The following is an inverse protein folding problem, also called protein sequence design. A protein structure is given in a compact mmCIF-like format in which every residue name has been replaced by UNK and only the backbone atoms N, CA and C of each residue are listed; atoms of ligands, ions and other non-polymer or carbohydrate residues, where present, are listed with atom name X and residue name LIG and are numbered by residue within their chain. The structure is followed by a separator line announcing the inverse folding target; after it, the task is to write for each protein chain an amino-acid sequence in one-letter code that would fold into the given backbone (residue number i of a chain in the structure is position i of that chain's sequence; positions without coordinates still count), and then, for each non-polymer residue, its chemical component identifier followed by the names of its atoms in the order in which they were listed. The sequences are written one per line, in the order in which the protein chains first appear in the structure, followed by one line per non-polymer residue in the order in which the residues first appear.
data_IF_892662929617
#
_entry.id   IF_892662929617
#
_cell.length_a   1.000
_cell.length_b   1.000
_cell.length_c   1.000
_cell.angle_alpha   90.00
_cell.angle_beta   90.00
_cell.angle_gamma   90.00
#
_symmetry.space_group_name_H-M   'P 1'
#
loop_
_entity.id
_entity.type
_entity.pdbx_description
1 polymer ?
#
# COMPACT_ATOMS: atom_id res chain seq x y z
N UNK A 1 -23.89 60.85 8.14
CA UNK A 1 -24.68 59.43 8.99
C UNK A 1 -25.19 58.78 7.90
N UNK A 2 -25.09 58.01 7.81
CA UNK A 2 -25.79 56.58 6.64
C UNK A 2 -25.68 55.23 7.78
N UNK A 3 -26.86 54.84 7.90
CA UNK A 3 -27.01 53.61 8.84
C UNK A 3 -26.89 52.45 7.81
N UNK A 4 -26.10 51.82 7.97
CA UNK A 4 -26.42 50.23 7.13
C UNK A 4 -27.63 49.68 8.69
N UNK A 5 -28.14 48.92 7.19
CA UNK A 5 -29.15 47.79 7.89
C UNK A 5 -28.88 46.74 7.83
N UNK A 6 -28.52 46.17 8.82
CA UNK A 6 -27.92 44.14 9.29
C UNK A 6 -29.50 43.35 9.14
N UNK A 7 -29.66 42.82 7.75
CA UNK A 7 -30.30 41.62 7.62
C UNK A 7 -29.98 40.49 8.03
N UNK A 8 -30.58 39.37 9.47
CA UNK A 8 -30.40 38.42 9.68
C UNK A 8 -31.57 37.67 8.77
N UNK A 9 -30.53 36.48 8.66
CA UNK A 9 -31.12 35.46 8.02
C UNK A 9 -31.23 33.98 8.72
N UNK A 10 -32.28 34.19 8.99
CA UNK A 10 -32.57 33.02 10.09
C UNK A 10 -32.59 31.56 9.26
N UNK A 11 -31.64 30.34 9.25
CA UNK A 11 -31.58 29.35 8.77
C UNK A 11 -32.41 28.42 9.59
N UNK A 12 -33.75 27.86 8.68
CA UNK A 12 -34.20 26.34 9.70
C UNK A 12 -33.42 25.36 9.78
N UNK A 13 -33.17 25.28 10.69
CA UNK A 13 -32.78 23.47 11.01
C UNK A 13 -33.55 22.79 10.73
N UNK A 14 -33.59 21.97 9.97
CA UNK A 14 -34.06 21.18 9.68
C UNK A 14 -33.77 19.41 10.37
N UNK A 15 -34.83 19.27 11.28
CA UNK A 15 -34.18 17.98 11.87
C UNK A 15 -34.34 16.75 11.05
N UNK A 16 -33.11 16.22 10.44
CA UNK A 16 -33.27 14.72 9.70
C UNK A 16 -32.57 13.82 10.94
N UNK A 17 -34.14 13.09 10.94
CA UNK A 17 -33.95 11.69 11.58
C UNK A 17 -33.38 10.54 10.60
N UNK A 18 -32.10 10.52 10.93
CA UNK A 18 -31.53 9.38 9.92
C UNK A 18 -31.86 7.57 10.60
N UNK A 19 -32.90 7.48 10.04
CA UNK A 19 -32.77 5.70 10.18
C UNK A 19 -31.46 5.02 10.13
N UNK A 20 -30.67 4.50 11.47
CA UNK A 20 -29.96 3.91 11.75
C UNK A 20 -30.15 2.32 10.80
N UNK A 21 -29.88 1.90 9.77
CA UNK A 21 -29.77 0.34 9.53
C UNK A 21 -28.96 -0.33 9.91
N UNK A 22 -29.81 -0.92 11.26
CA UNK A 22 -28.94 -1.74 12.18
C UNK A 22 -28.46 -3.25 10.80
N UNK A 23 -27.29 -3.27 9.87
CA UNK A 23 -27.18 -4.38 9.55
C UNK A 23 -26.91 -5.77 10.49
N UNK A 24 -27.31 -7.09 9.98
CA UNK A 24 -27.01 -7.95 10.45
C UNK A 24 -25.70 -8.26 10.62
N UNK A 25 -25.49 -8.67 11.95
CA UNK A 25 -23.80 -8.67 12.00
C UNK A 25 -23.33 -10.13 11.12
N UNK A 26 -22.57 -9.92 10.30
CA UNK A 26 -22.13 -11.19 9.71
C UNK A 26 -21.04 -11.53 10.34
N UNK A 27 -21.53 -13.39 10.60
CA UNK A 27 -20.32 -13.80 11.88
C UNK A 27 -18.93 -13.76 11.90
N UNK A 28 -18.24 -13.61 12.68
CA UNK A 28 -16.61 -13.60 12.67
C UNK A 28 -16.24 -14.44 11.38
N UNK A 29 -16.94 -15.56 11.35
CA UNK A 29 -16.53 -17.16 10.81
C UNK A 29 -16.62 -16.54 9.48
N UNK A 30 -17.33 -15.49 8.99
CA UNK A 30 -17.47 -15.36 7.27
C UNK A 30 -16.52 -14.00 6.68
N UNK A 31 -15.38 -14.14 7.99
CA UNK A 31 -14.30 -13.32 7.11
C UNK A 31 -13.23 -13.79 6.03
N UNK A 32 -13.77 -13.57 4.94
CA UNK A 32 -12.42 -13.96 3.95
C UNK A 32 -11.39 -12.80 3.50
N UNK A 33 -10.58 -13.57 3.53
CA UNK A 33 -9.22 -11.77 3.71
C UNK A 33 -9.23 -11.60 2.14
N UNK A 34 -9.54 -12.65 0.88
CA UNK A 34 -9.67 -12.51 -0.31
C UNK A 34 -11.15 -11.73 -1.26
N UNK A 35 -11.84 -11.54 0.22
CA UNK A 35 -12.99 -10.68 -0.48
C UNK A 35 -12.44 -9.11 0.50
N UNK A 36 -11.64 -9.19 1.21
CA UNK A 36 -11.69 -7.56 1.81
C UNK A 36 -10.15 -6.56 1.12
N UNK A 37 -9.03 -7.63 1.12
CA UNK A 37 -8.00 -6.68 0.48
C UNK A 37 -7.73 -7.21 -0.78
N UNK A 38 -8.21 -6.79 -1.96
CA UNK A 38 -8.04 -7.13 -3.57
C UNK A 38 -7.09 -6.44 -3.88
N UNK A 39 -5.81 -6.37 -3.63
CA UNK A 39 -4.94 -5.91 -4.24
C UNK A 39 -4.47 -6.19 -5.48
N UNK A 40 -4.61 -7.25 -5.53
CA UNK A 40 -4.68 -8.10 -7.23
C UNK A 40 -5.24 -6.62 -8.27
N UNK A 41 -6.42 -6.22 -7.95
CA UNK A 41 -7.05 -5.25 -8.64
C UNK A 41 -6.27 -3.87 -8.55
N UNK A 42 -5.58 -3.55 -7.80
CA UNK A 42 -4.61 -2.64 -7.72
C UNK A 42 -3.48 -2.61 -8.57
N UNK A 43 -3.23 -3.89 -8.87
CA UNK A 43 -2.00 -3.95 -9.57
C UNK A 43 -2.38 -3.91 -11.26
N UNK A 44 -3.33 -3.60 -11.58
CA UNK A 44 -3.87 -3.29 -12.97
C UNK A 44 -4.26 -1.66 -12.93
N UNK A 45 -3.57 -1.15 -12.60
CA UNK A 45 -3.73 0.40 -12.29
C UNK A 45 -2.31 0.45 -12.94
N UNK A 46 -1.90 1.88 -13.19
CA UNK A 46 -0.96 2.35 -13.23
C UNK A 46 -0.26 2.82 -12.85
N UNK A 47 0.84 2.75 -12.25
CA UNK A 47 1.60 2.50 -11.62
C UNK A 47 1.75 3.58 -10.30
N UNK A 48 1.32 4.86 -10.83
CA UNK A 48 1.47 6.42 -10.06
C UNK A 48 0.05 6.04 -8.86
N UNK A 49 -1.39 5.59 -9.83
CA UNK A 49 -2.30 5.05 -8.77
C UNK A 49 -2.31 3.88 -8.10
N UNK A 50 -1.45 3.02 -8.34
CA UNK A 50 -1.18 1.52 -7.41
C UNK A 50 -1.26 2.56 -6.16
N UNK A 51 -0.45 3.28 -5.03
CA UNK A 51 -0.27 3.35 -4.13
C UNK A 51 -1.47 3.83 -3.25
N UNK A 52 -2.46 4.71 -4.00
CA UNK A 52 -3.95 5.67 -3.93
C UNK A 52 -4.65 4.17 -3.65
N UNK A 53 -4.72 3.12 -4.65
CA UNK A 53 -5.54 1.86 -4.48
C UNK A 53 -5.35 1.22 -3.15
N UNK A 54 -4.17 0.95 -3.45
CA UNK A 54 -3.54 0.04 -1.98
C UNK A 54 -3.93 0.76 -0.30
N UNK A 55 -3.89 2.26 -0.67
CA UNK A 55 -4.08 3.05 0.82
C UNK A 55 -5.57 2.87 1.08
N UNK A 56 -6.36 2.37 -0.38
CA UNK A 56 -7.96 2.45 0.36
C UNK A 56 -8.37 1.04 0.33
N UNK A 57 -7.51 0.10 -0.12
CA UNK A 57 -8.25 -1.23 -0.07
C UNK A 57 -7.76 -1.45 1.42
N UNK A 58 -6.68 -1.23 2.19
CA UNK A 58 -5.98 -0.92 3.64
C UNK A 58 -7.06 -0.61 4.61
N UNK A 59 -7.64 0.89 4.10
CA UNK A 59 -8.60 1.43 4.47
C UNK A 59 -10.08 0.81 5.08
N UNK A 60 -10.33 0.11 4.03
CA UNK A 60 -11.27 -0.87 4.00
C UNK A 60 -11.30 -2.03 5.03
N UNK A 61 -9.69 -2.38 4.80
CA UNK A 61 -9.47 -3.79 5.71
C UNK A 61 -9.56 -3.38 7.14
N UNK A 62 -8.85 -2.36 7.43
CA UNK A 62 -9.09 -1.85 8.99
C UNK A 62 -10.76 -1.35 9.28
N UNK A 63 -11.46 -0.49 8.43
CA UNK A 63 -12.91 -0.37 9.40
C UNK A 63 -13.52 -1.57 9.09
N UNK A 64 -13.28 -2.87 8.24
CA UNK A 64 -14.16 -4.18 8.52
C UNK A 64 -13.48 -4.71 9.58
N UNK A 65 -12.30 -4.44 10.18
CA UNK A 65 -11.28 -5.68 11.14
C UNK A 65 -11.76 -5.07 12.60
N UNK A 66 -12.32 -4.04 12.65
CA UNK A 66 -12.39 -2.83 13.54
C UNK A 66 -12.81 -3.46 14.94
N UNK A 67 -13.98 -4.69 14.48
CA UNK A 67 -14.32 -5.45 15.71
C UNK A 67 -13.45 -6.66 16.16
N UNK A 68 -12.11 -6.75 15.51
CA UNK A 68 -10.72 -7.50 16.55
C UNK A 68 -10.01 -6.75 17.11
N UNK A 69 -10.84 -5.35 17.75
CA UNK A 69 -10.11 -4.26 18.10
C UNK A 69 -9.60 -3.61 17.52
N UNK A 70 -8.77 -2.03 17.80
CA UNK A 70 -7.90 -1.41 16.81
C UNK A 70 -6.36 -1.86 16.49
N UNK A 71 -5.90 -2.28 17.45
CA UNK A 71 -4.74 -2.80 17.24
C UNK A 71 -4.58 -4.65 16.74
N UNK A 72 -5.64 -5.56 16.89
CA UNK A 72 -5.72 -6.54 15.82
C UNK A 72 -5.73 -6.42 14.94
N UNK A 73 -6.79 -5.72 14.47
CA UNK A 73 -7.47 -5.37 12.91
C UNK A 73 -6.31 -5.19 12.24
N UNK A 74 -5.27 -3.96 12.60
CA UNK A 74 -4.41 -3.38 12.03
C UNK A 74 -3.35 -3.66 11.58
N UNK A 75 -3.09 -4.73 12.94
CA UNK A 75 -1.84 -5.50 12.55
C UNK A 75 -2.46 -6.41 11.09
N UNK A 76 -3.05 -7.32 11.39
CA UNK A 76 -3.88 -7.74 10.29
C UNK A 76 -3.98 -7.92 9.44
N UNK A 77 -4.21 -6.39 8.70
CA UNK A 77 -4.67 -6.25 7.05
C UNK A 77 -3.46 -5.34 6.87
N UNK A 78 -2.65 -4.61 7.82
CA UNK A 78 -0.90 -4.40 7.66
C UNK A 78 -0.20 -5.98 7.16
N UNK A 79 -0.31 -6.59 7.46
CA UNK A 79 0.36 -7.89 7.26
C UNK A 79 -0.09 -8.87 6.15
N UNK A 80 -1.19 -9.34 5.93
CA UNK A 80 -1.62 -9.29 4.30
C UNK A 80 -1.00 -8.51 3.51
N UNK A 81 -1.54 -7.29 3.16
CA UNK A 81 -1.19 -6.24 2.68
C UNK A 81 0.57 -6.49 1.90
N UNK A 82 1.44 -6.61 3.27
CA UNK A 82 2.53 -6.43 3.15
C UNK A 82 3.23 -7.98 2.31
N UNK A 83 2.39 -8.82 2.63
CA UNK A 83 2.48 -10.62 1.89
C UNK A 83 2.56 -10.19 0.41
N UNK A 84 0.89 -9.80 -0.04
CA UNK A 84 0.41 -10.01 -1.40
C UNK A 84 1.42 -8.42 -2.12
N UNK A 85 1.79 -8.12 -1.84
CA UNK A 85 2.72 -6.56 -2.28
C UNK A 85 4.16 -7.05 -2.35
N UNK A 86 4.91 -8.38 -1.16
CA UNK A 86 6.19 -8.62 -1.64
C UNK A 86 6.32 -9.47 -2.28
N UNK A 87 5.15 -10.80 -2.13
CA UNK A 87 4.84 -11.34 -3.84
C UNK A 87 4.58 -11.20 -4.96
N UNK A 88 3.93 -10.11 -5.02
CA UNK A 88 4.22 -9.19 -6.80
C UNK A 88 5.48 -8.67 -6.61
N UNK A 89 6.44 -8.22 -5.95
CA UNK A 89 7.49 -7.98 -6.38
C UNK A 89 8.73 -9.08 -6.61
N UNK A 90 8.44 -10.35 -6.17
CA UNK A 90 9.07 -11.38 -6.11
C UNK A 90 8.34 -11.92 -7.68
N UNK A 91 7.08 -11.96 -7.84
CA UNK A 91 6.90 -12.36 -9.26
C UNK A 91 7.06 -11.37 -10.50
N UNK A 92 7.52 -10.37 -10.40
CA UNK A 92 7.72 -9.22 -10.90
C UNK A 92 9.53 -8.81 -11.22
N UNK A 93 9.83 -9.51 -10.26
CA UNK A 93 11.77 -9.25 -10.32
C UNK A 93 12.46 -10.13 -11.54
N UNK A 94 12.18 -11.43 -11.18
CA UNK A 94 12.91 -12.33 -12.36
C UNK A 94 12.42 -11.63 -13.93
N UNK A 95 11.51 -10.76 -14.13
CA UNK A 95 11.37 -10.10 -15.43
C UNK A 95 12.19 -9.02 -15.62
N UNK A 96 12.33 -8.27 -14.08
CA UNK A 96 13.14 -6.99 -14.49
C UNK A 96 14.37 -7.40 -14.34
N UNK A 97 15.11 -9.03 -13.92
CA UNK A 97 16.58 -9.46 -13.77
C UNK A 97 16.46 -9.89 -15.81
N UNK A 98 15.90 -10.02 -16.16
CA UNK A 98 15.71 -10.84 -17.34
C UNK A 98 16.23 -9.35 -18.48
N UNK A 99 15.44 -8.24 -18.37
CA UNK A 99 15.07 -7.35 -18.93
C UNK A 99 16.60 -6.41 -18.48
N UNK A 100 17.42 -6.30 -17.45
CA UNK A 100 18.57 -5.64 -16.91
C UNK A 100 19.53 -6.61 -18.22
N UNK A 101 19.31 -7.71 -17.73
CA UNK A 101 20.56 -8.32 -19.23
C UNK A 101 20.63 -8.17 -20.42
N UNK A 102 19.45 -8.18 -21.04
CA UNK A 102 19.29 -8.15 -22.51
C UNK A 102 19.59 -6.41 -23.11
N UNK A 103 19.85 -5.63 -21.48
CA UNK A 103 20.09 -4.29 -22.15
C UNK A 103 21.58 -4.29 -22.19
N UNK A 104 21.82 -4.67 -21.56
CA UNK A 104 23.84 -5.00 -21.52
C UNK A 104 24.47 -4.64 -22.91
N UNK A 105 25.27 -3.65 -22.98
CA UNK A 105 26.11 -3.77 -24.61
C UNK A 105 27.44 -5.58 -23.82
N UNK A 106 27.15 -6.38 -24.45
CA UNK A 106 28.37 -7.38 -24.55
C UNK A 106 28.47 -8.41 -23.72
N UNK A 107 28.72 -9.69 -23.74
CA UNK A 107 28.80 -10.75 -22.81
C UNK A 107 29.15 -10.46 -21.04
N UNK A 108 30.21 -9.61 -20.90
CA UNK A 108 30.37 -9.14 -19.56
C UNK A 108 29.83 -7.75 -19.37
N UNK A 109 29.42 -6.69 -20.05
CA UNK A 109 28.59 -5.97 -19.42
C UNK A 109 27.25 -7.18 -18.61
N UNK A 110 26.38 -8.30 -19.18
CA UNK A 110 25.43 -8.53 -18.98
C UNK A 110 25.38 -9.36 -17.66
N UNK A 111 26.82 -10.10 -17.61
CA UNK A 111 27.01 -10.03 -16.13
C UNK A 111 26.99 -9.72 -15.09
N UNK A 112 27.66 -8.38 -15.32
CA UNK A 112 27.45 -7.10 -14.76
C UNK A 112 26.15 -6.48 -14.55
N UNK A 113 25.81 -6.28 -15.23
CA UNK A 113 24.27 -5.64 -14.88
C UNK A 113 23.51 -6.20 -14.58
N UNK A 114 23.41 -7.85 -14.26
CA UNK A 114 22.53 -8.61 -13.48
C UNK A 114 22.98 -8.85 -12.27
N UNK A 115 24.71 -8.47 -11.71
CA UNK A 115 24.63 -8.27 -10.52
C UNK A 115 24.44 -7.18 -9.55
N UNK A 116 24.87 -6.38 -10.41
CA UNK A 116 24.63 -4.91 -10.00
C UNK A 116 23.03 -4.62 -9.39
N UNK A 117 22.10 -5.12 -10.37
CA UNK A 117 20.80 -5.34 -9.99
C UNK A 117 20.53 -6.38 -8.69
N UNK A 118 21.15 -7.18 -8.70
CA UNK A 118 20.90 -7.55 -7.13
C UNK A 118 21.39 -7.52 -6.05
N UNK A 119 22.28 -7.14 -6.13
CA UNK A 119 23.67 -6.40 -5.20
C UNK A 119 22.80 -4.81 -4.54
N UNK A 120 22.24 -4.25 -5.69
CA UNK A 120 20.90 -3.42 -5.36
C UNK A 120 19.83 -3.58 -4.50
N UNK A 121 18.94 -4.74 -5.24
CA UNK A 121 18.11 -5.52 -4.14
C UNK A 121 18.21 -5.98 -2.75
N UNK A 122 19.09 -6.41 -2.95
CA UNK A 122 20.01 -6.52 -1.51
C UNK A 122 20.06 -6.16 -0.66
N UNK A 123 20.83 -4.34 -1.31
CA UNK A 123 20.71 -3.37 -0.38
C UNK A 123 19.39 -2.79 0.21
N UNK A 124 18.53 -2.28 -1.26
CA UNK A 124 16.86 -1.93 -0.81
C UNK A 124 16.43 -2.93 0.37
N UNK A 125 16.85 -4.05 0.42
CA UNK A 125 15.82 -4.65 1.57
C UNK A 125 16.39 -4.80 2.44
N UNK A 126 17.51 -4.41 2.62
CA UNK A 126 18.25 -4.31 4.80
C UNK A 126 17.78 -2.39 4.29
N UNK A 127 18.00 -1.90 3.80
CA UNK A 127 17.08 -0.42 3.85
C UNK A 127 15.81 -0.41 4.38
N UNK A 128 15.01 -1.37 3.57
CA UNK A 128 13.72 -1.06 3.85
C UNK A 128 13.20 -1.70 5.34
N UNK A 129 14.18 -2.32 5.77
CA UNK A 129 13.49 -3.21 7.30
C UNK A 129 14.12 -2.81 7.80
N UNK A 130 15.81 -1.85 7.94
CA UNK A 130 15.85 -1.00 9.20
C UNK A 130 15.33 0.54 8.87
N UNK A 131 14.44 0.84 8.20
CA UNK A 131 13.54 2.13 7.64
C UNK A 131 12.33 2.03 8.78
N UNK A 132 11.58 0.55 8.23
CA UNK A 132 10.25 0.52 8.95
C UNK A 132 10.75 0.06 10.44
N UNK A 133 11.61 -0.55 11.08
CA UNK A 133 11.63 -0.31 12.48
C UNK A 133 11.95 0.80 13.10
N UNK A 134 12.87 1.79 12.27
CA UNK A 134 12.88 3.27 13.01
C UNK A 134 11.62 3.58 12.84
N UNK A 135 10.80 3.50 12.21
CA UNK A 135 9.39 4.54 11.89
C UNK A 135 8.54 3.60 12.47
N UNK A 136 8.50 2.47 13.06
CA UNK A 136 7.61 2.06 13.75
C UNK A 136 7.96 2.51 15.41
N UNK A 137 9.70 2.28 15.92
CA UNK A 137 9.91 2.72 16.75
C UNK A 137 9.92 4.56 17.51
N UNK A 138 9.81 5.18 15.87
CA UNK A 138 9.06 6.44 16.49
C UNK A 138 7.70 6.88 16.09
N UNK A 139 6.85 6.41 16.09
CA UNK A 139 5.47 6.47 15.78
C UNK A 139 4.86 5.42 16.31
N UNK A 140 5.17 4.29 17.10
CA UNK A 140 3.77 3.46 17.42
C UNK A 140 4.36 3.56 19.31
N UNK A 141 2.99 4.31 19.51
CA UNK A 141 2.91 4.66 21.10
C UNK A 141 1.76 3.37 21.12
N UNK A 142 2.45 2.30 21.81
CA UNK A 142 1.23 0.92 22.21
C UNK A 142 1.63 -0.16 21.13
N UNK A 143 0.65 -1.09 21.37
CA UNK A 143 0.41 -2.23 20.56
C UNK A 143 0.51 -2.22 19.20
N UNK A 144 0.39 -1.48 18.56
CA UNK A 144 0.33 -1.31 16.98
C UNK A 144 1.92 -1.02 16.27
N UNK A 145 2.94 -1.53 17.01
CA UNK A 145 4.23 -1.58 16.48
C UNK A 145 4.68 -2.29 14.86
N UNK A 146 3.93 -3.60 15.08
CA UNK A 146 3.81 -4.87 13.85
C UNK A 146 2.99 -4.18 12.74
N UNK A 147 1.97 -3.26 13.15
CA UNK A 147 1.23 -2.71 12.39
C UNK A 147 2.10 -1.63 11.16
N UNK A 148 2.75 -0.90 12.22
CA UNK A 148 3.53 0.03 11.51
C UNK A 148 4.76 -0.65 10.69
N UNK A 149 5.17 -1.34 11.03
CA UNK A 149 6.50 -1.90 10.36
C UNK A 149 5.82 -2.41 8.87
N UNK A 150 4.85 -3.41 9.19
CA UNK A 150 4.33 -3.88 7.67
C UNK A 150 3.75 -3.26 6.65
N UNK A 151 2.90 -1.72 7.28
CA UNK A 151 2.58 -0.67 6.17
C UNK A 151 3.71 -0.16 5.71
N UNK A 152 4.79 0.36 6.66
CA UNK A 152 6.03 0.66 6.11
C UNK A 152 6.51 -0.23 5.07
N UNK A 153 6.79 -1.48 5.31
CA UNK A 153 7.32 -2.29 4.28
C UNK A 153 6.28 -2.27 2.75
N UNK A 154 4.97 -2.55 3.23
CA UNK A 154 4.04 -2.20 2.13
C UNK A 154 4.49 -1.27 1.23
N UNK A 155 4.32 0.01 1.70
CA UNK A 155 4.75 1.45 1.05
C UNK A 155 6.43 1.30 0.36
N UNK A 156 6.89 1.11 1.16
CA UNK A 156 8.36 1.10 0.63
C UNK A 156 8.69 -0.17 -1.05
N UNK A 157 8.07 -1.14 -0.71
CA UNK A 157 7.53 -2.11 -1.53
C UNK A 157 7.51 -1.55 -3.05
N UNK A 158 5.94 -0.72 -2.97
CA UNK A 158 5.24 -0.62 -3.51
C UNK A 158 6.57 0.71 -4.40
N UNK A 159 6.75 1.55 -4.19
CA UNK A 159 7.50 2.49 -4.51
C UNK A 159 8.93 1.63 -5.23
N UNK A 160 9.19 0.43 -4.39
CA UNK A 160 10.72 -0.28 -5.72
C UNK A 160 9.92 -0.81 -6.99
N UNK A 161 8.82 -0.79 -6.93
CA UNK A 161 8.23 -1.62 -7.91
C UNK A 161 8.48 -0.51 -8.80
N UNK A 162 7.57 0.62 -8.25
CA UNK A 162 8.10 1.89 -9.40
C UNK A 162 9.25 2.04 -9.71
N UNK A 163 10.12 2.47 -9.07
CA UNK A 163 11.76 2.70 -9.13
C UNK A 163 11.93 1.51 -10.41
N UNK A 164 11.72 0.44 -9.97
CA UNK A 164 12.00 -0.74 -11.14
C UNK A 164 11.51 -0.40 -12.66
N UNK A 165 10.29 -0.43 -12.26
CA UNK A 165 9.58 -0.28 -13.84
C UNK A 165 9.73 1.39 -14.38
N UNK A 166 9.94 2.33 -13.62
CA UNK A 166 10.41 2.99 -14.29
C UNK A 166 12.24 3.06 -14.99
N UNK A 167 12.90 2.59 -14.81
CA UNK A 167 14.47 2.35 -15.01
C UNK A 167 14.60 1.21 -16.01
N UNK A 168 13.82 0.05 -15.66
CA UNK A 168 13.38 -1.66 -16.53
C UNK A 168 12.36 -1.33 -17.49
N UNK A 169 11.07 -1.06 -17.51
CA UNK A 169 9.56 -1.23 -17.52
C UNK A 169 9.57 -0.93 -19.05
N UNK A 170 10.48 0.08 -19.84
CA UNK A 170 10.60 0.11 -21.31
C UNK A 170 11.40 -1.00 -22.06
N UNK A 171 11.80 -1.54 -21.35
CA UNK A 171 12.83 -2.73 -22.08
C UNK A 171 11.78 -4.22 -21.81
N UNK A 172 10.59 -4.14 -20.90
CA UNK A 172 10.11 -5.22 -20.75
C UNK A 172 9.00 -4.98 -21.65
N UNK A 173 8.38 -3.84 -22.34
CA UNK A 173 7.08 -3.45 -23.08
C UNK A 173 7.72 -3.79 -25.10
N UNK A 174 8.92 -3.48 -24.68
CA UNK A 174 9.33 -4.22 -26.10
C UNK A 174 9.48 -5.24 -26.68
N UNK A 175 9.11 -6.67 -26.11
CA UNK A 175 8.98 -8.06 -26.60
C UNK A 175 7.55 -8.03 -26.89
#
# INVERSE_FOLDING_TARGET
MRALVSAIVFSAFGVFSTAAFAQPLQSINDFDPELHLNLAECFKWEYSDQHKCFQQSLSRCYLFTGHLGAAGGAQYCSHIAFVEIDDKLNELYPIYLAAAKNNAYGPDRVAESEEMLRAAQRSWIAYRDAMCEIEATWNAVKSGYFAVVDDCKSRLTLMQMQALHAELGGFVEAR
#
